data_IF_835695942859
#
_entry.id   IF_835695942859
#
_cell.length_a   1.000
_cell.length_b   1.000
_cell.length_c   1.000
_cell.angle_alpha   90.00
_cell.angle_beta   90.00
_cell.angle_gamma   90.00
#
_symmetry.space_group_name_H-M   'P 1'
#
loop_
_entity.id
_entity.type
_entity.pdbx_description
1 polymer ?
#
# COMPACT_ATOMS: atom_id res chain seq x y z
N UNK A 1 10.00 6.68 11.21
CA UNK A 1 9.18 5.80 10.23
C UNK A 1 10.58 4.52 10.47
N UNK A 2 10.07 3.21 10.75
CA UNK A 2 10.66 2.08 11.12
C UNK A 2 10.55 1.15 9.82
N UNK A 3 11.79 0.27 9.83
CA UNK A 3 11.35 -0.94 8.95
C UNK A 3 10.56 -2.05 9.26
N UNK A 4 9.40 -2.22 8.71
CA UNK A 4 8.59 -3.37 9.00
C UNK A 4 8.77 -4.93 8.57
N UNK A 5 10.08 -4.69 7.81
CA UNK A 5 10.76 -5.76 7.02
C UNK A 5 11.97 -6.36 7.72
N UNK A 6 11.97 -6.66 8.72
CA UNK A 6 13.87 -6.55 9.12
C UNK A 6 14.91 -7.43 8.75
N UNK A 7 13.87 -8.63 8.44
CA UNK A 7 14.86 -9.72 7.89
C UNK A 7 14.89 -10.10 6.67
N UNK A 8 14.70 -8.74 5.86
CA UNK A 8 14.48 -9.13 4.14
C UNK A 8 16.28 -9.05 4.16
N UNK A 9 16.46 -10.54 2.52
CA UNK A 9 17.29 -10.25 1.85
C UNK A 9 17.61 -8.75 1.03
N UNK A 10 16.87 -8.57 0.51
CA UNK A 10 17.07 -7.23 -0.28
C UNK A 10 16.35 -5.97 0.79
N UNK A 11 17.22 -4.80 -0.07
CA UNK A 11 16.85 -3.46 1.10
C UNK A 11 17.10 -2.08 0.04
N UNK A 12 15.96 -0.92 0.60
CA UNK A 12 16.41 0.30 -0.26
C UNK A 12 16.57 1.57 0.83
N UNK A 13 17.53 1.76 0.18
CA UNK A 13 18.30 2.87 1.11
C UNK A 13 17.08 4.41 0.70
N UNK A 14 16.44 5.13 1.60
CA UNK A 14 15.90 6.19 1.27
C UNK A 14 16.71 7.62 1.47
N UNK A 15 17.50 7.35 1.60
CA UNK A 15 18.42 9.01 1.76
C UNK A 15 17.70 10.16 2.53
N UNK A 16 16.64 10.04 3.56
CA UNK A 16 15.96 10.93 3.67
C UNK A 16 16.32 12.08 4.65
N UNK A 17 17.64 11.93 5.32
CA UNK A 17 18.25 12.46 6.13
C UNK A 17 19.39 13.74 5.49
N UNK A 18 19.26 13.33 4.40
CA UNK A 18 19.99 14.60 3.76
C UNK A 18 18.99 16.25 3.24
N UNK A 19 17.75 15.67 3.48
CA UNK A 19 16.48 17.01 3.78
C UNK A 19 17.40 17.55 5.35
N UNK A 20 17.84 16.94 5.80
CA UNK A 20 18.43 18.07 7.15
C UNK A 20 19.40 18.92 6.90
N UNK A 21 19.66 19.28 5.21
CA UNK A 21 21.09 20.17 5.09
C UNK A 21 22.14 20.39 5.89
N UNK A 22 22.77 19.06 6.56
CA UNK A 22 23.73 18.75 7.27
C UNK A 22 23.56 19.22 8.76
N UNK A 23 22.38 19.20 9.25
CA UNK A 23 21.67 19.40 10.93
C UNK A 23 21.14 18.02 11.63
N UNK A 24 21.31 16.99 10.33
CA UNK A 24 20.85 15.96 10.82
C UNK A 24 21.73 14.62 11.72
N UNK A 25 21.21 14.62 12.64
CA UNK A 25 22.71 13.42 13.48
C UNK A 25 22.03 11.64 13.65
N UNK A 26 22.88 11.13 13.49
CA UNK A 26 22.59 9.38 14.35
C UNK A 26 22.45 9.52 15.27
N UNK A 27 21.04 8.38 15.48
CA UNK A 27 20.60 8.37 17.14
C UNK A 27 19.92 6.31 17.00
N UNK A 28 19.96 6.28 17.76
CA UNK A 28 19.84 4.83 18.19
C UNK A 28 18.32 5.09 19.13
N UNK A 29 17.27 4.27 18.42
CA UNK A 29 15.89 3.90 19.26
C UNK A 29 15.00 2.60 19.66
N UNK A 30 14.68 2.48 20.34
CA UNK A 30 14.92 0.87 20.74
C UNK A 30 15.98 -0.26 19.91
N UNK A 31 16.96 -0.03 19.82
CA UNK A 31 18.34 -0.65 19.51
C UNK A 31 18.37 -0.68 18.21
N UNK A 32 17.67 0.68 17.34
CA UNK A 32 17.59 0.06 15.95
C UNK A 32 18.08 1.64 15.24
N UNK A 33 19.29 2.00 14.24
CA UNK A 33 19.90 3.07 13.85
C UNK A 33 19.24 3.69 13.01
N UNK A 34 18.63 4.99 13.21
CA UNK A 34 18.31 5.95 12.51
C UNK A 34 18.19 7.14 12.35
N UNK A 35 18.70 8.30 11.54
CA UNK A 35 18.34 9.07 11.85
C UNK A 35 17.65 10.20 11.90
N UNK A 36 18.13 11.27 12.65
CA UNK A 36 16.88 12.15 13.35
C UNK A 36 17.43 12.92 12.46
N UNK A 37 16.49 13.92 11.67
CA UNK A 37 16.31 15.22 11.04
C UNK A 37 15.78 16.48 11.61
N UNK A 38 16.13 17.43 11.86
CA UNK A 38 15.60 18.79 12.66
C UNK A 38 14.55 19.30 10.98
N UNK A 39 13.40 19.42 12.22
CA UNK A 39 11.90 20.03 11.24
C UNK A 39 11.20 21.13 12.10
N UNK A 40 10.49 22.02 11.26
CA UNK A 40 9.79 23.29 12.38
C UNK A 40 8.50 22.28 13.14
N UNK A 41 8.32 21.07 13.12
CA UNK A 41 7.70 20.01 14.60
C UNK A 41 8.91 19.80 15.38
N UNK A 42 9.98 19.87 15.29
CA UNK A 42 11.12 19.02 16.19
C UNK A 42 11.86 18.10 15.28
N UNK A 43 12.07 16.82 15.51
CA UNK A 43 12.53 16.08 15.02
C UNK A 43 11.41 14.71 14.11
N UNK A 44 11.75 14.33 12.61
CA UNK A 44 11.96 13.58 12.07
C UNK A 44 12.77 12.09 12.02
N UNK A 45 12.37 11.05 12.90
CA UNK A 45 13.25 10.25 13.39
C UNK A 45 12.60 8.48 12.51
N UNK A 46 13.76 8.21 11.70
CA UNK A 46 13.36 6.87 10.63
C UNK A 46 15.18 6.63 10.21
N UNK A 47 14.51 4.94 10.26
CA UNK A 47 15.63 4.20 9.75
C UNK A 47 15.81 4.26 7.86
N UNK A 48 17.47 4.64 7.84
CA UNK A 48 17.83 5.06 6.42
C UNK A 48 17.62 3.43 5.44
N UNK A 49 17.30 2.19 5.67
CA UNK A 49 17.30 1.39 5.04
C UNK A 49 15.73 0.44 5.49
N UNK A 50 14.91 0.11 4.34
CA UNK A 50 13.98 -0.46 4.52
C UNK A 50 13.72 -1.90 3.61
N UNK A 51 13.62 -3.16 4.46
CA UNK A 51 13.14 -4.18 3.55
C UNK A 51 12.39 -4.28 2.58
N UNK A 52 12.65 -5.20 1.46
CA UNK A 52 12.11 -5.36 0.05
C UNK A 52 11.87 -6.79 0.26
N UNK A 53 11.04 -7.27 -0.28
CA UNK A 53 10.59 -8.63 -0.56
C UNK A 53 9.54 -8.92 -1.67
N UNK A 54 10.05 -10.14 -2.74
CA UNK A 54 8.49 -10.70 -3.48
C UNK A 54 7.49 -11.10 -3.42
N UNK A 55 6.15 -10.05 -3.29
CA UNK A 55 4.69 -10.43 -2.97
C UNK A 55 3.75 -11.11 -4.20
N UNK A 56 2.59 -11.09 -3.41
CA UNK A 56 1.59 -11.70 -4.54
C UNK A 56 0.85 -9.97 -4.96
N UNK A 57 0.18 -10.17 -6.11
CA UNK A 57 -0.48 -9.00 -6.54
C UNK A 57 -1.82 -9.69 -7.27
N UNK A 58 -3.05 -9.11 -7.07
CA UNK A 58 -3.76 -9.35 -7.61
C UNK A 58 -4.94 -10.52 -7.00
N UNK A 59 -4.77 -10.87 -5.79
CA UNK A 59 -6.29 -11.79 -5.08
C UNK A 59 -6.99 -11.24 -5.19
N UNK A 60 -7.92 -11.58 -5.70
CA UNK A 60 -9.00 -10.90 -6.04
C UNK A 60 -10.32 -11.93 -5.41
N UNK A 61 -11.91 -11.29 -5.51
CA UNK A 61 -13.27 -11.86 -5.60
C UNK A 61 -14.68 -10.78 -5.59
N UNK A 62 -15.48 -11.57 -6.43
CA UNK A 62 -16.64 -10.81 -6.25
C UNK A 62 -17.66 -10.49 -5.26
N UNK A 63 -18.18 -9.76 -4.78
CA UNK A 63 -19.19 -9.79 -4.12
C UNK A 63 -20.37 -9.07 -4.94
N UNK A 64 -21.22 -10.38 -5.30
CA UNK A 64 -22.62 -10.03 -5.74
C UNK A 64 -24.16 -9.29 -5.12
N UNK A 65 -24.88 -9.17 -5.24
CA UNK A 65 -26.01 -8.52 -4.17
C UNK A 65 -27.36 -7.94 -5.21
N UNK A 66 -27.69 -8.60 -4.68
CA UNK A 66 -29.50 -7.96 -4.96
C UNK A 66 -29.39 -6.52 -5.52
N UNK A 67 -29.19 -5.34 -4.83
CA UNK A 67 -28.77 -4.06 -5.23
C UNK A 67 -27.43 -3.60 -4.79
N UNK A 68 -26.97 -2.57 -4.80
CA UNK A 68 -25.39 -1.63 -4.69
C UNK A 68 -25.60 -1.79 -3.50
N UNK A 69 -26.55 -1.62 -2.29
CA UNK A 69 -26.26 -1.48 -1.17
C UNK A 69 -25.82 -2.54 -0.48
N UNK A 70 -26.64 -3.55 -0.77
CA UNK A 70 -26.14 -4.74 -0.27
C UNK A 70 -25.43 -5.48 -0.58
N UNK A 71 -24.76 -5.60 -1.78
CA UNK A 71 -23.01 -5.41 -2.18
C UNK A 71 -22.53 -4.49 -1.05
N UNK A 72 -22.34 -3.30 -1.42
CA UNK A 72 -21.61 -2.80 -0.90
C UNK A 72 -21.30 -2.91 0.56
N UNK A 73 -22.41 -2.96 1.51
CA UNK A 73 -22.31 -3.11 2.93
C UNK A 73 -21.10 -5.16 3.16
N UNK A 74 -21.96 -5.78 1.97
CA UNK A 74 -20.95 -6.91 2.13
C UNK A 74 -19.35 -6.99 1.86
N UNK A 75 -19.25 -5.95 0.72
CA UNK A 75 -17.51 -5.56 0.60
C UNK A 75 -17.17 -4.84 1.81
N UNK A 76 -17.71 -4.10 2.27
CA UNK A 76 -17.04 -3.38 3.31
C UNK A 76 -16.74 -4.53 4.37
N UNK A 77 -17.67 -4.83 4.55
CA UNK A 77 -17.48 -6.24 5.98
C UNK A 77 -16.33 -7.11 5.37
N UNK A 78 -16.03 -7.47 4.72
CA UNK A 78 -15.14 -7.57 3.71
C UNK A 78 -13.63 -7.55 3.98
N UNK A 79 -13.40 -6.08 3.78
CA UNK A 79 -12.58 -5.22 3.75
C UNK A 79 -12.20 -5.06 4.88
N UNK A 80 -12.96 -5.35 6.37
CA UNK A 80 -12.65 -4.65 7.74
C UNK A 80 -12.18 -6.19 8.07
N UNK A 81 -12.50 -7.36 7.54
CA UNK A 81 -12.08 -8.56 8.14
C UNK A 81 -10.54 -8.72 7.71
N UNK A 82 -10.39 -7.75 6.54
CA UNK A 82 -9.08 -8.20 5.19
C UNK A 82 -8.15 -7.47 6.67
N UNK A 83 -8.39 -6.50 6.91
CA UNK A 83 -7.79 -5.70 7.34
C UNK A 83 -6.95 -5.81 8.82
N UNK A 84 -7.76 -6.92 9.53
CA UNK A 84 -7.01 -7.88 10.45
C UNK A 84 -6.16 -8.77 10.42
N UNK A 85 -5.84 -9.02 9.12
CA UNK A 85 -5.07 -10.32 8.12
C UNK A 85 -3.47 -8.97 7.72
N UNK A 86 -2.58 -10.11 9.15
CA UNK A 86 -0.86 -9.64 8.92
C UNK A 86 -0.62 -9.74 7.78
N UNK A 87 0.13 -8.36 6.77
CA UNK A 87 0.84 -8.87 5.72
C UNK A 87 0.05 -8.43 4.27
N UNK A 88 -1.07 -8.01 4.25
CA UNK A 88 -2.43 -7.82 3.43
C UNK A 88 -2.79 -6.55 3.37
N UNK A 89 -2.80 -6.44 2.28
CA UNK A 89 -3.94 -5.07 2.00
C UNK A 89 -4.86 -4.86 0.71
N UNK A 90 -5.67 -3.80 1.06
CA UNK A 90 -6.62 -3.81 0.35
C UNK A 90 -6.76 -2.37 -0.31
N UNK A 91 -5.83 -2.62 -1.83
CA UNK A 91 -5.16 -0.94 -2.10
C UNK A 91 -5.73 0.14 -2.68
N UNK A 92 -7.28 -0.82 -3.30
CA UNK A 92 -8.36 0.32 -3.85
C UNK A 92 -8.92 1.57 -2.63
N UNK A 93 -9.66 2.65 -2.80
CA UNK A 93 -10.47 3.25 -1.77
C UNK A 93 -11.17 2.83 -1.51
N UNK A 94 -11.44 2.58 0.53
CA UNK A 94 -12.05 2.01 1.13
C UNK A 94 -11.66 0.49 0.76
N UNK A 95 -10.73 -0.14 0.60
CA UNK A 95 -10.51 -1.63 0.23
C UNK A 95 -11.21 -2.08 -1.03
N UNK A 96 -12.24 -1.05 -1.92
CA UNK A 96 -13.06 -1.72 -2.49
C UNK A 96 -13.10 -1.33 -3.80
N UNK A 97 -13.27 -2.10 -5.42
CA UNK A 97 -13.36 -2.41 -6.15
C UNK A 97 -14.58 -1.59 -7.01
N UNK A 98 -15.05 -0.09 -7.38
CA UNK A 98 -16.60 -0.12 -7.97
C UNK A 98 -16.09 -0.32 -9.29
N UNK A 99 -15.46 -0.17 -10.01
CA UNK A 99 -15.54 0.06 -11.14
C UNK A 99 -15.10 -1.41 -12.23
N UNK A 100 -14.28 -2.23 -11.66
CA UNK A 100 -14.05 -3.64 -12.32
C UNK A 100 -13.32 -3.25 -13.82
N UNK A 101 -12.71 -4.56 -14.27
CA UNK A 101 -11.94 -4.07 -15.62
C UNK A 101 -11.54 -5.24 -16.67
N UNK A 102 -11.77 -5.10 -17.53
CA UNK A 102 -10.87 -6.53 -18.32
C UNK A 102 -10.21 -5.37 -19.40
N UNK A 103 -9.00 -6.97 -19.61
CA UNK A 103 -7.72 -6.40 -20.41
C UNK A 103 -8.52 -5.80 -21.91
N UNK A 104 -7.83 -4.94 -22.35
CA UNK A 104 -8.18 -4.13 -24.26
C UNK A 104 -9.20 -3.83 -24.21
N UNK A 105 -9.84 -3.49 -25.08
CA UNK A 105 -11.13 -3.10 -25.51
C UNK A 105 -11.89 -3.58 -26.49
N UNK A 106 -13.26 -3.80 -26.45
CA UNK A 106 -13.73 -4.19 -27.73
C UNK A 106 -13.86 -3.40 -28.93
N UNK A 107 -14.10 -2.37 -28.18
CA UNK A 107 -13.88 -1.25 -29.14
C UNK A 107 -12.43 -0.24 -30.16
N UNK A 108 -12.39 0.15 -28.96
CA UNK A 108 -10.99 1.21 -28.46
C UNK A 108 -9.75 0.32 -28.68
N UNK A 109 -8.90 0.14 -29.30
CA UNK A 109 -7.59 -0.85 -29.74
C UNK A 109 -6.57 -0.62 -29.14
N UNK A 110 -6.67 1.24 -28.77
CA UNK A 110 -5.79 1.81 -28.19
C UNK A 110 -5.63 1.88 -26.80
N UNK A 111 -6.88 1.23 -26.21
CA UNK A 111 -7.15 0.84 -24.75
C UNK A 111 -6.35 -0.29 -24.06
N UNK A 112 -5.94 -0.04 -23.05
CA UNK A 112 -5.22 -1.20 -22.61
C UNK A 112 -5.83 -1.79 -21.66
N UNK A 113 -7.32 -1.06 -20.93
CA UNK A 113 -8.16 -1.82 -20.05
C UNK A 113 -9.51 -0.85 -20.34
N UNK A 114 -10.82 -1.61 -20.07
CA UNK A 114 -11.99 -0.84 -20.00
C UNK A 114 -13.06 -1.87 -19.01
N UNK A 115 -14.07 -1.21 -19.08
CA UNK A 115 -15.03 -1.64 -18.47
C UNK A 115 -15.17 -3.14 -18.88
N UNK A 116 -15.60 -4.02 -17.53
CA UNK A 116 -15.51 -5.32 -17.26
C UNK A 116 -17.41 -5.31 -18.04
N UNK A 117 -17.37 -5.75 -19.18
CA UNK A 117 -19.06 -5.61 -19.43
C UNK A 117 -20.17 -6.77 -19.09
N UNK A 118 -19.52 -7.93 -18.62
CA UNK A 118 -20.14 -9.32 -18.64
C UNK A 118 -20.64 -8.83 -16.84
N UNK A 119 -20.15 -7.85 -16.37
CA UNK A 119 -20.65 -8.04 -14.74
C UNK A 119 -21.10 -6.69 -14.26
N UNK A 120 -21.60 -5.77 -15.65
CA UNK A 120 -22.14 -4.35 -15.81
C UNK A 120 -23.94 -4.54 -16.20
#
# INVERSE_FOLDING_TARGET
VFNGITNAEEKIAVKLHFFGDGYEYQKEVGGRKCWAIPIMNGEYVGEEEFGIVKGVAGGNFFVMGENQMAALVGAEAASDAIAQVKGVITSFPGGIVGSGSKVGSLKYKFMVASTNEKYC
#
